data_IF_903603835482
#
_entry.id   IF_903603835482
#
_cell.length_a   1.000
_cell.length_b   1.000
_cell.length_c   1.000
_cell.angle_alpha   90.00
_cell.angle_beta   90.00
_cell.angle_gamma   90.00
#
_symmetry.space_group_name_H-M   'P 1'
#
loop_
_entity.id
_entity.type
_entity.pdbx_description
1 polymer ?
#
# COMPACT_ATOMS: atom_id res chain seq x y z
N UNK A 1 10.72 23.90 -15.01
CA UNK A 1 10.89 22.65 -13.80
C UNK A 1 10.81 21.63 -14.72
N UNK A 2 11.90 20.49 -13.96
CA UNK A 2 12.12 19.36 -14.88
C UNK A 2 10.69 18.99 -14.31
N UNK A 3 9.92 17.95 -15.05
CA UNK A 3 9.18 16.97 -14.44
C UNK A 3 9.98 15.83 -13.74
N UNK A 4 9.26 15.69 -12.28
CA UNK A 4 9.89 14.11 -11.63
C UNK A 4 9.90 13.27 -12.27
N UNK A 5 11.30 12.47 -12.76
CA UNK A 5 11.34 11.12 -12.82
C UNK A 5 10.08 10.34 -12.73
N UNK A 6 9.17 9.26 -13.45
CA UNK A 6 7.97 8.67 -12.99
C UNK A 6 8.70 7.27 -12.30
N UNK A 7 8.27 7.18 -11.20
CA UNK A 7 8.35 6.15 -10.38
C UNK A 7 8.04 4.51 -10.56
N UNK A 8 8.44 3.65 -10.39
CA UNK A 8 8.13 2.19 -10.77
C UNK A 8 7.89 1.20 -9.69
N UNK A 9 6.33 0.92 -9.30
CA UNK A 9 6.08 0.11 -8.35
C UNK A 9 5.87 -0.97 -8.47
N UNK A 10 6.55 -1.89 -8.53
CA UNK A 10 6.21 -3.62 -8.49
C UNK A 10 5.55 -4.68 -7.80
N UNK A 11 4.24 -4.49 -8.11
CA UNK A 11 3.19 -5.23 -7.62
C UNK A 11 3.22 -7.03 -7.54
N UNK A 12 4.15 -7.26 -6.24
CA UNK A 12 3.81 -8.86 -5.87
C UNK A 12 2.89 -10.00 -5.99
N UNK A 13 1.72 -9.67 -6.76
CA UNK A 13 0.39 -9.94 -6.58
C UNK A 13 1.33 -11.14 -7.84
N UNK A 14 1.49 -10.27 -8.79
CA UNK A 14 2.09 -11.23 -9.99
C UNK A 14 3.16 -11.75 -9.94
N UNK A 15 3.87 -12.08 -8.78
CA UNK A 15 5.31 -12.58 -8.57
C UNK A 15 5.14 -14.32 -7.98
N UNK A 16 6.39 -15.33 -8.56
CA UNK A 16 6.06 -16.25 -8.23
C UNK A 16 6.22 -16.38 -6.84
N UNK A 17 5.42 -16.95 -5.96
CA UNK A 17 5.36 -17.48 -4.34
C UNK A 17 6.38 -17.87 -4.10
N UNK A 18 6.41 -18.92 -4.81
CA UNK A 18 7.64 -20.10 -4.42
C UNK A 18 8.83 -19.62 -4.41
N UNK A 19 9.26 -18.77 -5.57
CA UNK A 19 10.43 -17.97 -5.57
C UNK A 19 10.56 -16.73 -5.57
N UNK A 20 9.58 -15.88 -4.52
CA UNK A 20 9.14 -14.62 -4.09
C UNK A 20 10.52 -13.68 -4.05
N UNK A 21 11.45 -14.35 -3.69
CA UNK A 21 12.98 -13.35 -3.18
C UNK A 21 13.85 -13.12 -4.71
N UNK A 22 13.64 -14.13 -5.61
CA UNK A 22 14.41 -13.89 -6.43
C UNK A 22 13.79 -13.16 -7.63
N UNK A 23 12.04 -13.02 -7.70
CA UNK A 23 11.42 -11.84 -8.47
C UNK A 23 11.42 -10.32 -7.84
N UNK A 24 11.80 -10.33 -6.53
CA UNK A 24 11.85 -9.11 -6.33
C UNK A 24 13.37 -8.84 -6.41
N UNK A 25 14.30 -9.45 -6.31
CA UNK A 25 15.70 -8.94 -6.45
C UNK A 25 15.98 -8.94 -7.97
N UNK A 26 14.94 -9.50 -8.79
CA UNK A 26 15.17 -9.13 -10.40
C UNK A 26 14.02 -7.99 -10.31
N UNK A 27 13.04 -7.85 -10.03
CA UNK A 27 12.55 -6.37 -10.17
C UNK A 27 13.38 -5.38 -9.94
N UNK A 28 14.31 -5.16 -8.67
CA UNK A 28 14.99 -4.01 -7.79
C UNK A 28 16.41 -4.12 -8.94
N UNK A 29 16.53 -4.74 -9.67
CA UNK A 29 17.96 -4.75 -10.57
C UNK A 29 17.20 -4.25 -11.88
N UNK A 30 16.45 -4.59 -12.28
CA UNK A 30 15.69 -3.81 -13.61
C UNK A 30 14.93 -2.50 -13.24
N UNK A 31 15.16 -2.07 -12.05
CA UNK A 31 14.98 -0.35 -11.52
C UNK A 31 13.57 -0.08 -10.86
N UNK A 32 13.39 -1.11 -10.63
CA UNK A 32 12.09 -0.93 -9.54
C UNK A 32 12.50 0.01 -8.51
N UNK A 33 11.24 0.95 -7.88
CA UNK A 33 11.75 1.84 -6.96
C UNK A 33 11.18 1.93 -5.80
N UNK A 34 9.66 1.15 -5.95
CA UNK A 34 8.96 0.63 -4.79
C UNK A 34 8.98 -1.18 -5.09
N UNK A 35 8.32 -1.71 -4.07
CA UNK A 35 7.41 -3.07 -3.48
C UNK A 35 6.09 -2.98 -3.37
N UNK A 36 5.13 -3.12 -4.56
CA UNK A 36 3.96 -2.86 -4.11
C UNK A 36 3.20 -3.98 -3.74
N UNK A 37 2.76 -3.86 -2.79
CA UNK A 37 1.60 -5.14 -1.94
C UNK A 37 0.42 -4.97 -1.64
N UNK A 38 -0.46 -5.46 -2.43
CA UNK A 38 -2.00 -5.75 -2.41
C UNK A 38 -2.34 -6.32 -1.41
N UNK A 39 -3.25 -6.15 -0.75
CA UNK A 39 -3.93 -7.11 0.25
C UNK A 39 -5.37 -6.97 0.29
N UNK A 40 -5.51 -8.07 0.28
CA UNK A 40 -7.23 -8.29 -0.08
C UNK A 40 -7.98 -9.68 1.09
N UNK A 41 -8.98 -8.82 1.64
CA UNK A 41 -9.57 -9.29 2.71
C UNK A 41 -10.92 -10.56 1.55
N UNK A 42 -11.44 -10.60 1.03
CA UNK A 42 -12.39 -11.16 0.32
C UNK A 42 -14.11 -10.87 0.49
N UNK A 43 -13.79 -9.65 1.47
CA UNK A 43 -14.71 -8.71 2.19
C UNK A 43 -14.78 -7.15 1.41
N UNK A 44 -13.95 -6.52 1.18
CA UNK A 44 -13.85 -5.15 0.22
C UNK A 44 -13.77 -5.88 -1.08
N UNK A 45 -13.42 -6.62 -1.89
CA UNK A 45 -13.00 -7.12 -2.55
C UNK A 45 -13.20 -8.92 -2.62
N UNK A 46 -13.61 -9.15 -4.19
CA UNK A 46 -13.94 -10.69 -4.11
C UNK A 46 -12.85 -11.82 -4.34
N UNK A 47 -11.23 -11.66 -3.59
CA UNK A 47 -10.72 -12.19 -3.61
C UNK A 47 -9.87 -12.26 -2.32
N UNK A 48 -8.61 -13.38 -1.91
CA UNK A 48 -8.32 -13.22 -1.06
C UNK A 48 -6.68 -13.79 -1.33
N UNK A 49 -5.18 -12.60 -0.83
CA UNK A 49 -4.64 -12.46 -1.51
C UNK A 49 -3.56 -12.76 0.22
N UNK A 50 -2.84 -12.05 0.80
CA UNK A 50 -1.76 -11.84 1.74
C UNK A 50 -2.26 -10.86 2.84
N UNK A 51 -0.99 -11.42 4.10
CA UNK A 51 -1.33 -10.49 4.99
C UNK A 51 0.05 -10.04 5.60
N UNK A 52 0.06 -9.31 6.88
CA UNK A 52 1.32 -8.80 7.28
C UNK A 52 2.63 -9.82 7.52
N UNK A 53 1.85 -11.06 7.71
CA UNK A 53 3.48 -12.12 7.15
C UNK A 53 4.39 -11.92 5.66
N UNK A 54 3.53 -11.86 4.57
CA UNK A 54 4.22 -11.22 3.70
C UNK A 54 4.92 -10.16 3.79
N UNK A 55 4.24 -9.06 4.18
CA UNK A 55 4.98 -7.90 4.10
C UNK A 55 6.52 -8.23 5.26
N UNK A 56 6.66 -8.56 6.00
CA UNK A 56 7.54 -8.95 7.13
C UNK A 56 8.66 -9.77 6.26
N UNK A 57 8.30 -11.03 5.37
CA UNK A 57 8.75 -11.36 4.39
C UNK A 57 9.58 -10.34 3.27
N UNK A 58 8.87 -9.84 2.72
CA UNK A 58 9.87 -9.08 1.66
C UNK A 58 10.57 -7.63 2.23
N UNK A 59 10.19 -7.42 3.37
CA UNK A 59 11.01 -6.33 4.40
C UNK A 59 12.66 -6.99 4.61
N UNK A 60 12.54 -8.70 5.16
CA UNK A 60 13.96 -8.99 5.17
C UNK A 60 14.61 -9.14 3.77
N UNK A 61 13.75 -9.25 2.40
CA UNK A 61 14.39 -9.55 1.19
C UNK A 61 14.81 -8.38 0.51
N UNK A 62 14.33 -7.34 0.15
CA UNK A 62 14.89 -6.18 -0.68
C UNK A 62 15.12 -4.74 0.85
N UNK A 63 15.41 -3.48 0.49
CA UNK A 63 15.53 -2.29 1.47
C UNK A 63 14.54 -1.75 0.44
N UNK A 64 14.18 -1.75 -0.53
CA UNK A 64 13.31 -0.58 -1.08
C UNK A 64 12.18 -0.44 -0.23
N UNK A 65 11.94 0.65 -0.50
CA UNK A 65 10.40 1.07 0.19
C UNK A 65 8.87 0.13 0.08
N UNK A 66 8.82 -0.65 0.90
CA UNK A 66 7.57 -1.47 0.41
C UNK A 66 6.23 -0.65 0.72
N UNK A 67 5.15 -0.44 -0.28
CA UNK A 67 3.89 0.11 -0.74
C UNK A 67 2.74 -0.84 -1.09
N UNK A 68 2.19 -0.51 0.85
CA UNK A 68 1.11 -1.49 0.71
C UNK A 68 -0.21 -0.96 0.44
N UNK A 69 -1.08 -1.59 0.03
CA UNK A 69 -2.50 -1.18 -0.79
C UNK A 69 -3.11 -2.33 0.26
N UNK A 70 -4.06 -1.47 0.84
CA UNK A 70 -5.30 -2.29 1.72
C UNK A 70 -6.70 -1.97 1.23
N UNK A 71 -6.59 -3.07 0.23
CA UNK A 71 -8.34 -3.33 -0.04
C UNK A 71 -8.97 -4.49 0.97
N UNK A 72 -8.94 -3.81 2.11
CA UNK A 72 -9.90 -4.60 2.63
C UNK A 72 -11.12 -3.43 3.56
N UNK A 73 -11.90 -4.33 4.66
CA UNK A 73 -12.95 -3.52 5.30
C UNK A 73 -12.08 -3.92 6.68
N UNK A 74 -12.72 -2.20 7.50
CA UNK A 74 -11.78 -1.58 8.45
C UNK A 74 -10.64 -2.12 8.49
N UNK A 75 -10.15 -1.15 7.56
CA UNK A 75 -8.84 -1.01 7.92
C UNK A 75 -7.93 -0.28 8.74
N UNK A 76 -8.54 0.38 9.61
CA UNK A 76 -8.30 0.92 11.40
C UNK A 76 -7.43 -0.76 12.08
N UNK A 77 -7.98 -1.60 11.78
CA UNK A 77 -7.72 -3.10 12.49
C UNK A 77 -6.50 -3.66 12.19
N UNK A 78 -5.63 -3.31 11.34
CA UNK A 78 -4.76 -4.11 10.94
C UNK A 78 -3.30 -2.89 10.65
N UNK A 79 -3.83 -1.70 10.65
CA UNK A 79 -2.60 -0.71 10.53
C UNK A 79 -1.30 -0.97 11.57
N UNK A 80 -1.51 -0.74 12.21
CA UNK A 80 -0.12 -1.27 13.29
C UNK A 80 0.28 -2.47 13.29
N UNK A 81 -0.46 -4.00 12.66
CA UNK A 81 0.50 -4.86 12.23
C UNK A 81 0.95 -4.81 10.71
N UNK A 82 0.64 -4.18 9.64
CA UNK A 82 1.27 -3.64 8.61
C UNK A 82 2.40 -2.68 8.75
N UNK A 83 2.28 -1.91 9.60
CA UNK A 83 3.68 -0.74 9.75
C UNK A 83 4.67 -1.85 10.38
N UNK A 84 4.42 -2.59 11.82
CA UNK A 84 5.39 -3.50 12.51
C UNK A 84 5.98 -4.57 11.39
N UNK A 85 5.25 -4.85 10.31
CA UNK A 85 5.86 -5.80 9.33
C UNK A 85 6.98 -4.85 8.40
N UNK A 86 7.05 -3.61 8.27
CA UNK A 86 7.90 -2.78 7.92
C UNK A 86 7.81 -2.17 6.66
N UNK A 87 5.78 -1.96 6.49
CA UNK A 87 5.33 -0.84 5.74
C UNK A 87 5.83 0.18 5.85
N UNK A 88 6.62 1.17 4.54
CA UNK A 88 6.71 2.26 4.25
C UNK A 88 5.72 3.30 3.66
N UNK A 89 4.80 2.78 3.30
CA UNK A 89 3.30 3.74 2.84
C UNK A 89 2.24 2.52 3.09
N UNK A 90 1.47 3.08 3.38
CA UNK A 90 0.08 2.05 3.67
C UNK A 90 -1.13 3.18 3.05
N UNK A 91 -1.32 2.54 1.64
CA UNK A 91 -2.63 3.41 1.12
C UNK A 91 -4.43 2.84 1.98
N UNK A 92 -4.92 3.50 1.79
CA UNK A 92 -6.50 2.92 2.00
C UNK A 92 -7.56 3.09 1.38
N UNK A 93 -8.95 2.63 0.76
CA UNK A 93 -9.83 3.17 0.33
C UNK A 93 -10.68 3.51 1.31
N UNK A 94 -11.14 5.27 0.30
CA UNK A 94 -12.03 6.17 0.93
C UNK A 94 -13.43 5.11 1.43
N UNK A 95 -13.47 4.66 0.50
CA UNK A 95 -14.76 3.68 0.55
C UNK A 95 -15.19 2.48 1.60
N UNK A 96 -13.88 1.92 2.53
CA UNK A 96 -13.43 0.83 3.38
C UNK A 96 -13.45 1.66 4.63
N UNK A 97 -13.61 2.81 4.91
CA UNK A 97 -13.88 3.58 6.18
C UNK A 97 -14.61 4.49 6.64
N UNK A 98 -14.40 4.10 8.09
CA UNK A 98 -15.91 5.17 8.40
C UNK A 98 -15.36 6.64 9.04
N UNK A 99 -14.13 6.48 9.23
CA UNK A 99 -13.52 7.81 9.65
C UNK A 99 -11.97 8.16 9.08
N UNK A 100 -11.90 8.50 7.65
CA UNK A 100 -10.78 8.39 6.67
C UNK A 100 -9.45 9.20 7.51
N UNK A 101 -10.26 10.54 7.88
CA UNK A 101 -9.22 11.29 8.64
C UNK A 101 -8.36 10.93 9.75
N UNK A 102 -9.19 10.25 10.76
CA UNK A 102 -8.76 9.27 11.68
C UNK A 102 -7.47 8.11 11.45
N UNK A 103 -8.12 7.81 10.56
CA UNK A 103 -6.85 6.57 9.76
C UNK A 103 -5.63 6.84 9.23
N UNK A 104 -5.90 8.37 8.72
CA UNK A 104 -4.72 8.92 8.01
C UNK A 104 -3.81 9.39 8.76
N UNK A 105 -4.12 10.06 10.07
CA UNK A 105 -3.35 10.21 11.12
C UNK A 105 -2.81 8.94 11.93
N UNK A 106 -3.35 8.23 11.87
CA UNK A 106 -3.19 7.11 12.94
C UNK A 106 -1.73 6.18 11.33
N UNK A 107 -1.74 6.56 9.81
CA UNK A 107 -1.05 5.92 9.38
C UNK A 107 0.62 6.21 9.34
N UNK A 108 0.08 7.81 9.72
CA UNK A 108 1.09 9.25 9.75
C UNK A 108 2.06 8.64 11.16
N UNK A 109 1.17 8.41 12.76
CA UNK A 109 1.81 7.89 13.70
C UNK A 109 2.68 6.79 13.90
N UNK A 110 2.32 5.98 12.93
CA UNK A 110 3.02 4.48 12.84
C UNK A 110 4.56 4.81 12.08
N UNK A 111 4.48 6.12 11.39
CA UNK A 111 5.64 6.66 11.09
C UNK A 111 6.02 6.15 9.35
N UNK A 112 4.92 5.52 8.82
CA UNK A 112 4.46 5.01 7.76
C UNK A 112 3.67 6.45 7.05
N UNK A 113 3.97 6.38 5.31
CA UNK A 113 3.75 7.58 4.36
C UNK A 113 1.77 6.89 4.14
N UNK A 114 0.80 7.43 4.43
CA UNK A 114 -0.41 7.99 4.23
C UNK A 114 -0.85 7.75 2.97
N UNK A 115 -1.55 6.79 2.18
CA UNK A 115 -2.09 6.99 1.37
C UNK A 115 -3.27 6.83 1.02
N UNK A 116 -4.68 7.14 0.30
CA UNK A 116 -5.57 7.61 -0.32
C UNK A 116 -5.61 6.81 -1.49
N UNK A 117 -6.70 5.86 -1.40
CA UNK A 117 -7.68 5.06 -2.38
C UNK A 117 -8.81 5.50 -2.31
N UNK A 118 -9.02 5.43 -4.36
CA UNK A 118 -10.36 5.63 -4.88
C UNK A 118 -10.30 4.98 -5.80
N UNK A 119 -11.82 4.00 -6.09
CA UNK A 119 -12.09 3.25 -6.71
C UNK A 119 -11.81 3.75 -7.95
N UNK A 120 -12.77 3.62 -10.00
CA UNK A 120 -12.99 4.17 -10.39
C UNK A 120 -14.04 4.88 -10.38
N UNK A 121 -15.33 4.10 -10.07
CA UNK A 121 -16.46 5.00 -9.35
C UNK A 121 -16.20 6.22 -8.58
N UNK A 122 -15.63 6.20 -7.87
CA UNK A 122 -15.68 7.12 -6.73
C UNK A 122 -14.91 8.39 -7.34
N UNK A 123 -15.79 9.81 -7.22
CA UNK A 123 -15.29 10.64 -7.41
C UNK A 123 -13.86 11.11 -7.05
N UNK A 124 -13.05 11.84 -7.63
CA UNK A 124 -11.84 12.49 -7.20
C UNK A 124 -12.55 13.66 -6.05
N UNK A 125 -13.06 14.11 -6.06
CA UNK A 125 -13.66 15.46 -5.47
C UNK A 125 -13.89 14.63 -3.92
N UNK A 126 -14.22 13.66 -3.67
CA UNK A 126 -14.39 12.53 -2.44
C UNK A 126 -13.13 13.11 -1.51
N UNK A 127 -11.91 13.39 -1.96
CA UNK A 127 -10.40 13.70 -1.52
C UNK A 127 -10.38 15.07 -0.92
N UNK A 128 -11.28 16.02 -1.18
CA UNK A 128 -11.10 17.39 -1.39
C UNK A 128 -10.62 18.14 0.16
N UNK A 129 -11.02 17.17 1.14
CA UNK A 129 -11.28 17.78 2.83
C UNK A 129 -9.97 17.08 3.06
N UNK A 130 -9.20 15.86 2.79
CA UNK A 130 -7.83 15.09 3.42
C UNK A 130 -7.25 15.06 2.42
N UNK A 131 -6.79 15.30 1.02
CA UNK A 131 -5.84 15.43 0.15
C UNK A 131 -4.48 16.62 0.91
N UNK A 132 -4.83 17.32 2.01
CA UNK A 132 -3.72 17.81 2.51
C UNK A 132 -2.73 16.89 3.35
N UNK A 133 -3.24 15.50 3.72
CA UNK A 133 -2.91 14.54 4.75
C UNK A 133 -2.17 13.57 4.17
N UNK A 134 -2.06 13.32 2.84
CA UNK A 134 -1.63 11.98 2.42
C UNK A 134 -0.29 12.20 1.62
N UNK A 135 0.34 11.64 1.48
CA UNK A 135 1.60 11.74 0.87
C UNK A 135 1.19 10.96 -0.53
N UNK A 136 0.24 10.04 -0.83
CA UNK A 136 0.01 9.10 -2.11
C UNK A 136 -1.29 9.08 -2.16
N UNK A 137 -2.04 9.48 -3.33
CA UNK A 137 -3.31 9.15 -4.33
C UNK A 137 -3.29 8.24 -5.14
N UNK A 138 -3.86 6.72 -4.65
CA UNK A 138 -4.05 5.76 -5.82
C UNK A 138 -5.43 5.84 -6.24
N UNK A 139 -5.83 5.81 -8.17
CA UNK A 139 -6.63 5.27 -8.20
C UNK A 139 -6.67 4.19 -9.60
#
# INVERSE_FOLDING_TARGET
MMMPTPLISASILAANFTHLAEDIQQAEQAGADWIHIDVMDGHFVPNISMGPLIVEACRTITALPLDVHLMIENPDQYLEAFASAGASRISVHIEANQNIHRTLQKIRSLNCMPGIVVNPGTPAWSLREVVHMVDLILV
#
